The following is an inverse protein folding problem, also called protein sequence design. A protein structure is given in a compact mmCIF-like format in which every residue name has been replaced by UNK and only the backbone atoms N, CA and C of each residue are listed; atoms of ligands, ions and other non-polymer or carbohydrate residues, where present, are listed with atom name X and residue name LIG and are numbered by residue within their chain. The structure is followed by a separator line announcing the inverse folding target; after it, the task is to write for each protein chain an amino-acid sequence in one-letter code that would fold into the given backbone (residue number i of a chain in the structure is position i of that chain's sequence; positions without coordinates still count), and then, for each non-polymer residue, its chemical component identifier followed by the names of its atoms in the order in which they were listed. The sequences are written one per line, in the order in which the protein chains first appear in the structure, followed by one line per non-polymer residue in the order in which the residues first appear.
data_IF_746236908516
#
_entry.id   IF_746236908516
#
_cell.length_a   1.000
_cell.length_b   1.000
_cell.length_c   1.000
_cell.angle_alpha   90.00
_cell.angle_beta   90.00
_cell.angle_gamma   90.00
#
_symmetry.space_group_name_H-M   'P 1'
#
loop_
_entity.id
_entity.type
_entity.pdbx_description
1 polymer ?
#
# COMPACT_ATOMS: atom_id res chain seq x y z
N UNK A 1 34.82 15.79 3.42
CA UNK A 1 33.98 16.01 4.19
C UNK A 1 32.33 15.02 3.26
N UNK A 2 32.38 13.93 3.67
CA UNK A 2 31.20 13.24 2.57
C UNK A 2 29.72 13.72 2.30
N UNK A 3 29.30 13.95 1.51
CA UNK A 3 27.80 14.05 1.81
C UNK A 3 26.96 13.90 2.53
N UNK A 4 26.79 14.63 3.42
CA UNK A 4 26.11 14.58 4.56
C UNK A 4 24.08 15.17 4.32
N UNK A 5 23.46 14.09 4.02
CA UNK A 5 22.00 14.22 3.98
C UNK A 5 21.61 14.83 2.60
N UNK A 6 21.16 13.10 1.69
CA UNK A 6 19.74 13.71 0.77
C UNK A 6 18.89 13.94 1.86
N UNK A 7 17.84 14.73 1.59
CA UNK A 7 16.52 14.44 2.71
C UNK A 7 16.05 13.37 2.27
N UNK A 8 15.64 12.94 3.52
CA UNK A 8 14.96 11.33 3.90
C UNK A 8 14.10 11.38 3.04
N UNK A 9 12.83 12.32 2.65
CA UNK A 9 12.32 12.44 1.82
C UNK A 9 12.52 12.13 0.09
N UNK A 10 13.59 12.62 -0.13
CA UNK A 10 14.17 12.44 -2.00
C UNK A 10 14.93 10.45 -1.30
N UNK A 11 15.33 10.46 -0.53
CA UNK A 11 15.86 8.95 -0.74
C UNK A 11 14.24 7.73 -0.49
N UNK A 12 13.19 8.29 -0.07
CA UNK A 12 12.00 7.25 0.30
C UNK A 12 11.36 7.72 -1.76
N UNK A 13 11.12 9.09 -2.19
CA UNK A 13 11.38 8.82 -3.28
C UNK A 13 11.80 8.08 -4.44
N UNK A 14 13.04 8.04 -4.42
CA UNK A 14 13.92 6.88 -5.12
C UNK A 14 13.51 5.60 -4.99
N UNK A 15 13.39 5.26 -3.66
CA UNK A 15 12.91 3.67 -3.02
C UNK A 15 11.62 3.63 -4.37
N UNK A 16 10.67 4.68 -3.89
CA UNK A 16 9.20 3.81 -4.14
C UNK A 16 9.74 3.77 -5.66
N UNK A 17 10.59 4.63 -6.68
CA UNK A 17 10.58 4.68 -8.14
C UNK A 17 11.23 3.24 -8.60
N UNK A 18 12.29 3.08 -7.54
CA UNK A 18 12.75 1.65 -7.77
C UNK A 18 11.74 0.32 -7.49
N UNK A 19 11.30 0.40 -6.35
CA UNK A 19 10.42 -0.62 -6.37
C UNK A 19 9.23 -0.62 -7.57
N UNK A 20 8.20 0.43 -7.92
CA UNK A 20 7.66 0.44 -8.72
C UNK A 20 8.17 0.25 -10.20
N UNK A 21 8.74 0.70 -10.55
CA UNK A 21 9.83 0.91 -11.64
C UNK A 21 9.25 2.19 -12.38
N UNK A 22 9.92 3.12 -13.18
CA UNK A 22 9.47 4.15 -14.08
C UNK A 22 8.82 4.21 -14.70
N UNK A 23 8.65 3.18 -15.48
CA UNK A 23 8.06 3.07 -17.21
C UNK A 23 6.60 2.62 -16.52
N UNK A 24 6.68 1.57 -15.89
CA UNK A 24 5.41 1.53 -14.75
C UNK A 24 4.54 2.21 -14.55
N UNK A 25 5.01 2.81 -13.34
CA UNK A 25 4.48 4.63 -13.06
C UNK A 25 3.83 4.97 -14.18
N UNK A 26 5.11 5.22 -14.83
CA UNK A 26 4.75 6.93 -16.62
C UNK A 26 3.52 6.11 -17.09
N UNK A 27 3.49 4.76 -17.54
CA UNK A 27 2.05 3.64 -18.45
C UNK A 27 0.79 4.02 -17.31
N UNK A 28 0.58 3.44 -16.03
CA UNK A 28 0.15 3.67 -15.40
C UNK A 28 -0.78 5.54 -15.22
N UNK A 29 0.39 6.23 -14.78
CA UNK A 29 -0.20 7.84 -15.07
C UNK A 29 -0.75 8.19 -16.45
N UNK A 30 -0.53 7.54 -17.49
CA UNK A 30 -0.91 8.13 -18.34
C UNK A 30 -2.43 7.75 -18.79
N UNK A 31 -2.52 6.30 -18.69
CA UNK A 31 -3.60 5.48 -18.78
C UNK A 31 -4.85 5.62 -17.86
N UNK A 32 -4.58 6.30 -16.74
CA UNK A 32 -5.76 6.81 -15.72
C UNK A 32 -5.47 7.72 -14.98
N UNK A 33 -6.06 9.00 -15.14
CA UNK A 33 -5.78 10.03 -13.95
C UNK A 33 -6.17 9.36 -12.62
N UNK A 34 -7.25 8.48 -12.15
CA UNK A 34 -7.26 8.09 -10.30
C UNK A 34 -5.55 7.45 -10.12
N UNK A 35 -5.00 7.01 -10.85
CA UNK A 35 -3.77 6.40 -10.63
C UNK A 35 -2.81 7.80 -10.36
N UNK A 36 -2.50 8.87 -11.30
CA UNK A 36 -1.87 10.35 -10.95
C UNK A 36 -2.40 10.58 -9.69
N UNK A 37 -3.81 10.78 -9.54
CA UNK A 37 -3.62 11.33 -8.40
C UNK A 37 -3.25 10.95 -6.96
N UNK A 38 -3.61 9.41 -6.98
CA UNK A 38 -3.18 8.76 -5.51
C UNK A 38 -1.81 9.07 -5.73
N UNK A 39 -0.77 8.56 -6.81
CA UNK A 39 0.59 8.77 -6.56
C UNK A 39 1.08 10.21 -6.57
N UNK A 40 0.29 10.92 -6.78
CA UNK A 40 0.10 12.67 -5.95
C UNK A 40 0.15 12.53 -4.74
N UNK A 41 -0.81 12.07 -4.44
CA UNK A 41 -1.08 12.18 -2.84
C UNK A 41 -0.05 11.35 -2.50
N UNK A 42 0.41 10.05 -2.67
CA UNK A 42 1.35 9.17 -2.22
C UNK A 42 2.83 9.82 -1.97
N UNK A 43 2.75 10.90 -2.58
CA UNK A 43 4.67 11.51 -2.57
C UNK A 43 4.45 12.89 -1.56
N UNK A 44 2.87 13.57 -1.81
CA UNK A 44 2.89 14.86 -0.61
C UNK A 44 2.88 14.94 0.58
N UNK A 45 2.06 13.02 0.67
CA UNK A 45 1.75 13.04 2.27
C UNK A 45 3.19 11.98 2.79
N UNK A 46 4.04 12.95 3.62
CA UNK A 46 5.13 11.98 4.00
C UNK A 46 5.34 10.69 5.11
N UNK A 47 3.43 10.08 5.90
CA UNK A 47 3.34 9.07 6.30
C UNK A 47 3.07 8.21 5.38
N UNK A 48 2.44 8.10 4.56
CA UNK A 48 2.11 7.69 3.31
C UNK A 48 3.37 6.97 3.13
N UNK A 49 4.27 8.08 2.52
CA UNK A 49 5.52 7.43 1.68
C UNK A 49 6.31 6.40 2.54
N UNK A 50 5.91 7.01 3.76
CA UNK A 50 6.54 6.06 5.24
C UNK A 50 6.17 4.55 5.08
N UNK A 51 5.00 4.87 5.15
CA UNK A 51 4.10 3.40 5.45
C UNK A 51 4.28 2.30 3.97
N UNK A 52 4.35 3.20 2.56
CA UNK A 52 4.75 2.44 1.50
C UNK A 52 6.12 1.99 1.56
N UNK A 53 7.12 2.31 2.22
CA UNK A 53 8.42 2.17 2.40
C UNK A 53 8.41 0.72 3.40
N UNK A 54 8.38 0.99 4.49
CA UNK A 54 7.76 -0.25 5.52
C UNK A 54 7.16 -1.70 5.14
N UNK A 55 6.28 -1.20 4.08
CA UNK A 55 5.93 -2.26 3.47
C UNK A 55 6.51 -3.11 2.67
N UNK A 56 7.80 -2.85 2.64
CA UNK A 56 8.84 -3.80 1.61
C UNK A 56 8.59 -3.86 -0.31
N UNK A 57 8.70 -5.08 -0.62
CA UNK A 57 9.03 -5.31 -1.67
C UNK A 57 7.94 -5.46 -2.36
N UNK A 58 7.31 -5.36 -3.81
CA UNK A 58 6.24 -5.37 -4.42
C UNK A 58 6.43 -5.84 -5.75
N UNK A 59 5.89 -7.34 -5.86
CA UNK A 59 5.94 -8.74 -7.10
C UNK A 59 5.57 -7.79 -8.27
N UNK A 60 4.34 -7.15 -7.97
CA UNK A 60 3.13 -6.90 -9.41
C UNK A 60 3.02 -5.22 -9.27
N UNK A 61 4.01 -4.45 -9.68
CA UNK A 61 3.51 -2.73 -9.05
C UNK A 61 2.15 -2.00 -10.04
N UNK A 62 2.10 -3.00 -11.24
CA UNK A 62 0.83 -2.41 -12.06
C UNK A 62 -0.05 -2.54 -11.43
N UNK A 63 -0.41 -3.68 -10.97
CA UNK A 63 -1.75 -4.15 -9.92
C UNK A 63 -1.89 -3.89 -8.49
N UNK A 64 -0.09 -3.15 -7.77
CA UNK A 64 -0.61 -2.53 -6.98
C UNK A 64 -1.16 -1.13 -6.99
N UNK A 65 -0.35 -0.37 -7.72
CA UNK A 65 -1.29 0.98 -8.44
C UNK A 65 -2.77 1.13 -9.16
N UNK A 66 -2.99 -0.17 -9.60
CA UNK A 66 -4.56 -0.45 -9.44
C UNK A 66 -5.60 -0.19 -8.33
N UNK A 67 -4.64 -1.45 -7.82
CA UNK A 67 -5.57 -1.88 -6.49
C UNK A 67 -5.41 -0.63 -5.10
N UNK A 68 -4.10 0.05 -5.27
CA UNK A 68 -4.36 1.11 -4.42
C UNK A 68 -5.16 2.47 -5.25
N UNK A 69 -5.40 2.65 -6.46
CA UNK A 69 -6.11 3.82 -6.70
C UNK A 69 -7.28 3.69 -6.60
N UNK A 70 -8.08 2.70 -6.50
CA UNK A 70 -9.17 2.01 -6.56
C UNK A 70 -9.69 2.11 -5.17
N UNK A 71 -8.94 1.85 -4.13
CA UNK A 71 -9.20 2.23 -2.46
C UNK A 71 -8.90 3.71 -1.85
N UNK A 72 -8.16 4.04 -2.56
CA UNK A 72 -7.59 5.85 -2.58
C UNK A 72 -9.23 6.84 -2.73
N UNK A 73 -9.77 6.37 -4.58
CA UNK A 73 -10.98 7.07 -5.14
C UNK A 73 -11.97 6.83 -3.94
N UNK A 74 -12.02 5.72 -3.54
CA UNK A 74 -13.47 5.32 -2.39
C UNK A 74 -13.26 5.92 -0.79
N UNK A 75 -12.16 6.05 -0.15
CA UNK A 75 -11.83 5.77 1.19
C UNK A 75 -10.88 7.53 0.93
N UNK A 76 -10.33 7.79 0.63
CA UNK A 76 -9.91 9.04 0.35
C UNK A 76 -9.98 10.38 1.97
N UNK A 77 -11.36 10.38 2.02
CA UNK A 77 -12.12 11.51 3.21
C UNK A 77 -11.95 10.01 4.31
N UNK A 78 -11.63 9.22 4.19
CA UNK A 78 -11.82 8.33 6.22
C UNK A 78 -10.10 8.19 5.94
N UNK A 79 -9.24 8.94 5.63
CA UNK A 79 -7.94 8.74 5.60
C UNK A 79 -7.05 10.07 6.19
N UNK A 80 -6.19 9.87 7.23
CA UNK A 80 -5.76 11.30 7.77
C UNK A 80 -4.44 10.88 8.32
N UNK A 81 -4.02 11.40 9.23
CA UNK A 81 -2.60 11.48 9.82
C UNK A 81 -2.57 11.06 11.68
N UNK A 82 -3.67 11.41 11.90
CA UNK A 82 -3.57 11.41 13.40
C UNK A 82 -4.60 10.09 13.50
N UNK A 83 -4.62 8.95 14.63
CA UNK A 83 -5.71 8.55 15.00
C UNK A 83 -6.19 7.30 14.60
N UNK A 84 -6.92 6.74 14.55
CA UNK A 84 -7.62 5.68 13.80
C UNK A 84 -7.96 6.11 11.92
N UNK A 85 -7.50 7.25 11.80
CA UNK A 85 -7.01 7.70 10.31
C UNK A 85 -5.92 7.08 9.58
N UNK A 86 -4.85 7.18 10.73
CA UNK A 86 -3.32 6.58 10.38
C UNK A 86 -3.53 5.36 10.04
N UNK A 87 -4.07 4.84 10.92
CA UNK A 87 -4.71 2.94 10.90
C UNK A 87 -4.85 2.87 9.40
N UNK A 88 -6.53 3.12 9.46
CA UNK A 88 -6.91 3.28 8.10
C UNK A 88 -5.77 3.36 6.54
N UNK A 89 -4.92 4.24 6.34
CA UNK A 89 -3.94 4.66 5.86
C UNK A 89 -3.18 3.41 6.00
N UNK A 90 -2.39 3.01 6.65
CA UNK A 90 -1.69 1.75 7.05
C UNK A 90 -2.53 0.41 6.48
N UNK A 91 -3.58 0.56 6.88
CA UNK A 91 -4.52 -0.63 6.32
C UNK A 91 -4.45 -0.98 4.58
N UNK A 92 -4.64 0.03 3.94
CA UNK A 92 -5.20 0.33 2.74
C UNK A 92 -3.86 0.42 1.72
N UNK A 93 -2.65 0.93 2.35
CA UNK A 93 -1.33 0.58 1.84
C UNK A 93 -1.37 -1.12 1.68
N UNK A 94 -1.16 -1.41 3.28
CA UNK A 94 -0.89 -2.87 3.36
C UNK A 94 -1.55 -3.95 2.29
N UNK A 95 -2.76 -3.76 2.44
CA UNK A 95 -3.83 -4.59 1.79
C UNK A 95 -3.39 -4.76 0.10
N UNK A 96 -3.41 -3.14 -0.50
CA UNK A 96 -3.06 -2.99 -1.59
C UNK A 96 -1.68 -3.98 -2.22
N UNK A 97 -0.85 -3.90 -1.57
CA UNK A 97 0.45 -4.69 -1.41
C UNK A 97 0.48 -5.72 -1.48
N UNK A 98 -0.20 -6.84 -0.25
CA UNK A 98 -0.68 -7.51 -0.34
C UNK A 98 -1.58 -8.29 -1.79
N UNK A 99 -2.46 -7.61 -1.73
CA UNK A 99 -3.47 -7.93 -3.60
C UNK A 99 -2.38 -8.12 -4.71
N UNK A 100 -1.26 -7.06 -4.89
CA UNK A 100 -0.56 -6.95 -5.72
C UNK A 100 0.15 -8.21 -5.64
N UNK A 101 0.98 -8.79 -5.12
CA UNK A 101 1.98 -9.57 -4.31
C UNK A 101 1.80 -11.10 -4.02
N UNK A 102 0.50 -11.12 -3.23
CA UNK A 102 0.16 -12.56 -2.96
C UNK A 102 0.12 -13.19 -4.12
N UNK A 103 0.82 -14.43 -4.05
CA UNK A 103 0.52 -15.79 -5.01
C UNK A 103 0.16 -16.57 -3.51
N UNK A 104 -0.51 -17.32 -4.06
CA UNK A 104 -1.29 -18.59 -3.34
C UNK A 104 -0.19 -19.67 -3.98
N UNK A 105 0.87 -19.99 -2.91
CA UNK A 105 1.53 -21.08 -2.92
C UNK A 105 1.07 -22.11 -2.44
N UNK A 106 0.98 -22.76 -3.27
CA UNK A 106 0.39 -24.24 -2.91
C UNK A 106 1.28 -25.73 -3.56
N UNK A 107 2.41 -26.61 -3.01
CA UNK A 107 2.92 -26.99 -3.73
C UNK A 107 2.62 -28.22 -4.64
N UNK A 108 0.96 -28.04 -4.77
CA UNK A 108 0.19 -28.67 -5.81
C UNK A 108 -0.20 -28.30 -6.94
N UNK A 109 -0.06 -26.89 -6.98
CA UNK A 109 -0.78 -26.14 -8.15
C UNK A 109 0.20 -24.99 -8.84
N UNK A 110 0.87 -25.70 -10.34
CA UNK A 110 1.86 -25.03 -11.72
C UNK A 110 1.10 -23.83 -12.17
N UNK A 111 -0.05 -23.56 -11.60
CA UNK A 111 -1.06 -22.20 -12.65
C UNK A 111 -1.90 -21.56 -11.71
N UNK A 112 -1.12 -21.18 -10.48
CA UNK A 112 -2.21 -20.06 -9.81
C UNK A 112 -2.70 -19.02 -10.32
N UNK A 113 -3.92 -18.32 -10.55
CA UNK A 113 -4.37 -17.26 -10.82
C UNK A 113 -4.03 -15.88 -9.55
N UNK A 114 -3.91 -14.46 -9.91
CA UNK A 114 -3.17 -14.24 -9.01
C UNK A 114 -4.77 -13.74 -7.92
N UNK A 115 -4.88 -12.91 -7.10
CA UNK A 115 -6.05 -12.91 -6.21
C UNK A 115 -7.45 -11.83 -7.04
N UNK A 116 -8.17 -12.77 -7.15
CA UNK A 116 -9.29 -11.77 -8.25
C UNK A 116 -10.62 -11.22 -7.27
N UNK A 117 -10.08 -11.45 -5.90
CA UNK A 117 -11.02 -10.60 -5.03
C UNK A 117 -11.28 -9.44 -5.30
N UNK A 118 -12.34 -8.49 -4.88
CA UNK A 118 -12.57 -7.29 -4.56
C UNK A 118 -11.58 -6.37 -3.48
N UNK A 119 -11.11 -5.77 -3.90
CA UNK A 119 -10.03 -4.98 -2.51
C UNK A 119 -10.70 -4.26 -1.99
N UNK A 120 -11.69 -3.61 -3.04
CA UNK A 120 -12.75 -2.14 -2.25
C UNK A 120 -13.29 -3.45 -1.16
N UNK A 121 -14.40 -4.08 -1.30
CA UNK A 121 -15.34 -4.89 -0.45
C UNK A 121 -14.48 -5.92 0.80
N UNK A 122 -13.01 -6.24 0.85
CA UNK A 122 -11.89 -6.61 1.53
C UNK A 122 -12.05 -5.42 2.68
N UNK A 123 -11.06 -4.28 2.23
CA UNK A 123 -10.93 -3.15 3.18
C UNK A 123 -12.36 -2.79 3.55
N UNK A 124 -13.36 -2.82 3.00
CA UNK A 124 -14.81 -2.51 3.67
C UNK A 124 -14.70 -3.27 4.67
N UNK A 125 -14.77 -4.84 4.53
CA UNK A 125 -15.11 -5.68 5.76
C UNK A 125 -13.80 -5.63 6.80
N UNK A 126 -12.54 -5.49 6.53
CA UNK A 126 -12.10 -4.63 7.62
C UNK A 126 -11.65 -3.80 8.25
N UNK A 127 -12.47 -2.51 7.77
CA UNK A 127 -12.54 -1.49 9.01
C UNK A 127 -14.04 -2.07 9.55
N UNK A 128 -14.90 -2.84 9.07
CA UNK A 128 -16.08 -2.63 9.57
C UNK A 128 -15.64 -3.71 10.89
N UNK A 129 -14.89 -4.49 10.54
CA UNK A 129 -14.63 -5.33 11.59
C UNK A 129 -13.67 -4.61 12.71
N UNK A 130 -12.69 -3.38 12.51
CA UNK A 130 -12.23 -2.63 13.40
C UNK A 130 -13.38 -1.78 13.68
N UNK A 131 -14.11 -1.31 13.31
CA UNK A 131 -15.09 -0.22 14.15
C UNK A 131 -16.41 -0.83 14.90
N UNK A 132 -16.66 -2.20 14.63
CA UNK A 132 -17.75 -3.13 15.32
C UNK A 132 -16.85 -3.51 16.40
N UNK A 133 -15.78 -3.30 17.04
CA UNK A 133 -14.45 -3.95 18.25
C UNK A 133 -14.61 -5.29 17.90
N UNK A 134 -14.56 -5.95 16.49
CA UNK A 134 -14.55 -7.42 16.78
C UNK A 134 -13.08 -7.80 16.12
N UNK A 135 -12.35 -7.77 16.09
CA UNK A 135 -10.86 -7.86 16.17
C UNK A 135 -10.14 -7.99 17.42
N UNK A 136 -9.60 -9.44 17.80
CA UNK A 136 -9.06 -9.32 18.55
C UNK A 136 -7.78 -8.69 19.10
N UNK A 137 -7.32 -8.17 20.28
CA UNK A 137 -6.22 -7.11 20.34
C UNK A 137 -6.22 -6.22 19.80
N UNK A 138 -7.49 -5.30 19.47
CA UNK A 138 -7.71 -3.63 19.18
C UNK A 138 -6.36 -3.31 19.37
N UNK A 139 -6.10 -2.83 21.06
CA UNK A 139 -5.25 -1.50 21.57
C UNK A 139 -3.79 -2.05 20.83
N UNK A 140 -3.42 -3.65 20.55
CA UNK A 140 -1.97 -4.24 19.63
C UNK A 140 -1.90 -3.68 18.34
N UNK A 141 -3.26 -4.24 17.86
CA UNK A 141 -3.14 -3.81 16.35
C UNK A 141 -3.26 -2.40 16.06
N UNK A 142 -3.79 -1.06 16.84
CA UNK A 142 -3.66 0.15 16.20
C UNK A 142 -1.78 0.69 16.78
N UNK A 143 -1.36 -0.54 17.62
CA UNK A 143 -0.08 0.44 17.58
C UNK A 143 1.04 -0.46 16.69
N UNK A 144 0.86 -1.63 15.90
CA UNK A 144 1.87 -2.07 15.11
C UNK A 144 2.62 -1.23 13.98
N UNK A 145 3.32 -1.53 13.70
CA UNK A 145 4.21 -0.75 12.76
C UNK A 145 4.43 -1.57 11.28
N UNK A 146 4.25 -0.85 10.73
CA UNK A 146 3.86 -1.64 9.20
C UNK A 146 5.04 -2.80 9.09
N UNK A 147 5.20 -4.23 8.82
CA UNK A 147 5.88 -4.92 9.00
C UNK A 147 6.75 -4.60 7.53
N UNK A 148 7.92 -4.83 7.10
CA UNK A 148 8.75 -5.02 5.91
C UNK A 148 8.22 -6.70 5.35
N UNK A 149 7.53 -7.06 4.25
CA UNK A 149 7.72 -8.21 3.89
C UNK A 149 9.28 -8.70 3.55
N UNK A 150 9.75 -9.91 3.91
CA UNK A 150 11.11 -9.98 3.44
C UNK A 150 10.54 -11.81 2.48
N UNK A 151 11.38 -11.34 1.35
CA UNK A 151 11.13 -12.84 0.58
C UNK A 151 12.33 -13.54 1.11
N UNK A 152 11.89 -14.88 1.53
CA UNK A 152 12.29 -15.80 2.04
C UNK A 152 13.09 -16.59 1.12
#
# INVERSE_FOLDING_TARGET
MIKKFQSIKLVQERELVNRLGYHTLQNSIKSNTSVKDTVDWLLSDKKALESFIEVGEIDQPARFLTALSKLYTEYKNDMGNEGNKLLYKKMLIALAAGWSSDIYTSPLSFSMPYPNYDVVTRFKSMKDLYDKNKFARMDEFKNYNMELRIQV
#
